data_IF_634758243939
#
_entry.id   IF_634758243939
#
_cell.length_a   1.000
_cell.length_b   1.000
_cell.length_c   1.000
_cell.angle_alpha   90.00
_cell.angle_beta   90.00
_cell.angle_gamma   90.00
#
_symmetry.space_group_name_H-M   'P 1'
#
loop_
_entity.id
_entity.type
_entity.pdbx_description
1 polymer ?
#
# COMPACT_ATOMS: atom_id res chain seq x y z
N UNK A 1 9.44 -21.90 15.69
CA UNK A 1 9.09 -22.29 13.91
C UNK A 1 10.20 -20.99 13.72
N UNK A 2 11.11 -21.49 13.35
CA UNK A 2 12.74 -21.19 13.00
C UNK A 2 12.60 -20.20 12.61
N UNK A 3 13.63 -18.47 12.21
CA UNK A 3 13.69 -17.04 11.80
C UNK A 3 14.07 -18.16 10.40
N UNK A 4 14.87 -18.92 10.19
CA UNK A 4 16.01 -19.49 9.05
C UNK A 4 14.62 -20.12 7.97
N UNK A 5 13.57 -20.21 8.44
CA UNK A 5 12.53 -20.61 7.32
C UNK A 5 12.14 -19.16 6.04
N UNK A 6 11.88 -18.22 7.34
CA UNK A 6 11.23 -16.94 7.25
C UNK A 6 12.21 -16.27 6.63
N UNK A 7 13.73 -16.20 6.44
CA UNK A 7 14.36 -16.10 5.39
C UNK A 7 14.40 -16.24 4.34
N UNK A 8 14.14 -17.27 4.11
CA UNK A 8 14.31 -18.29 2.73
C UNK A 8 12.95 -17.35 2.30
N UNK A 9 11.73 -17.95 2.95
CA UNK A 9 10.54 -16.56 1.85
C UNK A 9 10.96 -15.62 1.43
N UNK A 10 11.41 -15.18 1.92
CA UNK A 10 11.74 -13.39 1.56
C UNK A 10 12.93 -13.70 0.16
N UNK A 11 13.50 -14.30 -0.37
CA UNK A 11 13.93 -15.00 -1.21
C UNK A 11 14.22 -15.61 -2.65
N UNK A 12 12.93 -16.80 -2.37
CA UNK A 12 12.51 -17.60 -2.88
C UNK A 12 11.70 -17.16 -3.86
N UNK A 13 11.79 -17.40 -4.98
CA UNK A 13 10.65 -18.02 -6.02
C UNK A 13 9.81 -18.89 -5.72
N UNK A 14 8.87 -18.91 -4.83
CA UNK A 14 8.03 -19.92 -4.00
C UNK A 14 7.66 -18.92 -2.80
N UNK A 15 7.29 -17.80 -2.53
CA UNK A 15 6.91 -17.16 -1.49
C UNK A 15 5.38 -18.52 -0.96
N UNK A 16 5.26 -19.02 -0.21
CA UNK A 16 3.40 -19.55 0.23
C UNK A 16 2.55 -18.03 0.73
N UNK A 17 2.02 -17.71 -0.29
CA UNK A 17 0.61 -16.64 0.30
C UNK A 17 -0.10 -17.23 1.31
N UNK A 18 -0.34 -17.03 2.46
CA UNK A 18 -0.85 -17.18 3.42
C UNK A 18 -2.39 -17.14 3.74
N UNK A 19 -3.16 -16.83 1.87
CA UNK A 19 -4.46 -16.87 1.49
C UNK A 19 -4.42 -16.70 -0.66
N UNK A 20 -5.73 -16.58 -0.18
CA UNK A 20 -5.63 -16.48 -2.37
C UNK A 20 -5.87 -14.97 -2.19
N UNK A 21 -5.46 -14.26 -3.34
CA UNK A 21 -6.25 -12.95 -3.84
C UNK A 21 -5.29 -11.91 -4.11
N UNK A 22 -4.11 -12.37 -3.82
CA UNK A 22 -3.09 -11.58 -4.23
C UNK A 22 -2.41 -11.00 -5.14
N UNK A 23 -2.41 -9.82 -5.99
CA UNK A 23 -2.35 -9.40 -7.19
C UNK A 23 -0.68 -9.19 -6.94
N UNK A 24 -0.40 -8.24 -5.88
CA UNK A 24 1.25 -7.60 -5.40
C UNK A 24 1.74 -8.04 -4.11
N UNK A 25 3.01 -8.86 -3.57
CA UNK A 25 3.54 -8.96 -2.38
C UNK A 25 5.05 -8.72 -2.92
N UNK A 26 5.55 -7.38 -1.96
CA UNK A 26 6.80 -7.00 -1.99
C UNK A 26 7.45 -6.75 -0.85
N UNK A 27 8.69 -7.37 -0.38
CA UNK A 27 9.46 -7.25 0.55
C UNK A 27 10.50 -6.24 0.18
N UNK A 28 10.86 -5.39 0.11
CA UNK A 28 11.91 -4.48 -0.53
C UNK A 28 13.23 -4.63 0.44
N UNK A 29 14.14 -4.85 -0.43
CA UNK A 29 15.37 -5.29 0.34
C UNK A 29 16.83 -4.95 -0.67
N UNK A 30 17.50 -5.00 -0.38
CA UNK A 30 18.73 -4.87 -1.57
C UNK A 30 19.00 -5.65 -2.94
N UNK A 31 18.33 -4.97 -4.36
CA UNK A 31 18.29 -5.96 -5.78
C UNK A 31 17.00 -6.36 -5.63
N UNK A 32 16.00 -6.15 -5.15
CA UNK A 32 14.70 -6.59 -5.03
C UNK A 32 13.67 -5.70 -5.27
N UNK A 33 13.99 -4.41 -5.92
CA UNK A 33 12.62 -3.72 -5.82
C UNK A 33 11.68 -4.04 -7.35
N UNK A 34 11.93 -4.03 -8.48
CA UNK A 34 11.32 -4.82 -9.77
C UNK A 34 10.97 -6.24 -9.49
N UNK A 35 10.51 -7.00 -8.04
CA UNK A 35 10.23 -8.18 -7.97
C UNK A 35 8.15 -8.25 -7.41
N UNK A 36 7.54 -9.09 -8.02
CA UNK A 36 6.35 -9.79 -7.55
C UNK A 36 6.68 -10.94 -7.17
N UNK A 37 6.05 -11.26 -5.65
CA UNK A 37 6.42 -12.03 -4.88
C UNK A 37 5.21 -13.34 -5.42
N UNK A 38 4.03 -12.43 -6.24
CA UNK A 38 2.49 -13.48 -6.68
C UNK A 38 3.24 -14.15 -8.11
N UNK A 39 3.69 -15.43 -8.12
CA UNK A 39 3.46 -16.21 -8.94
C UNK A 39 2.43 -15.94 -10.07
N UNK A 40 3.03 -15.37 -11.41
CA UNK A 40 2.03 -15.54 -12.66
C UNK A 40 1.52 -13.95 -12.86
N UNK A 41 1.28 -13.26 -11.61
CA UNK A 41 1.65 -11.65 -11.91
C UNK A 41 1.84 -10.82 -12.67
N UNK A 42 1.46 -9.16 -12.79
CA UNK A 42 2.19 -8.89 -13.11
C UNK A 42 3.73 -8.50 -12.62
N UNK A 43 4.74 -8.29 -13.36
CA UNK A 43 5.76 -7.66 -12.78
C UNK A 43 6.03 -6.06 -12.93
N UNK A 44 6.59 -5.27 -11.85
CA UNK A 44 6.00 -3.99 -11.69
C UNK A 44 7.24 -3.27 -12.78
N UNK A 45 7.12 -2.55 -12.93
CA UNK A 45 8.20 -1.25 -13.59
C UNK A 45 8.55 -0.32 -12.58
N UNK A 46 9.97 0.49 -12.92
CA UNK A 46 10.85 1.03 -11.89
C UNK A 46 10.45 2.24 -12.82
N UNK A 47 10.16 3.45 -11.71
CA UNK A 47 10.38 4.55 -12.50
C UNK A 47 11.65 5.63 -11.91
N UNK A 48 12.43 6.22 -12.24
CA UNK A 48 13.14 7.35 -12.37
C UNK A 48 14.33 6.19 -11.58
N UNK A 49 15.03 6.57 -10.39
CA UNK A 49 15.93 6.33 -9.48
C UNK A 49 15.47 6.08 -8.14
N UNK A 50 14.28 5.38 -7.69
CA UNK A 50 14.07 5.25 -6.15
C UNK A 50 15.20 4.44 -5.22
N UNK A 51 16.12 4.86 -4.45
CA UNK A 51 17.02 4.81 -3.83
C UNK A 51 16.88 3.19 -2.73
N UNK A 52 17.49 2.45 -3.06
CA UNK A 52 17.58 1.33 -2.67
C UNK A 52 18.47 1.23 -1.19
N UNK A 53 17.73 0.86 -0.19
CA UNK A 53 18.79 0.57 0.87
C UNK A 53 18.25 -0.96 1.96
N UNK A 54 19.69 -1.20 2.73
CA UNK A 54 18.77 -2.49 3.57
C UNK A 54 17.37 -2.53 3.80
N UNK A 55 16.04 -3.31 3.86
CA UNK A 55 15.21 -3.60 4.21
C UNK A 55 13.96 -2.29 3.71
N UNK A 56 14.27 -1.33 3.11
CA UNK A 56 13.76 -0.68 2.26
C UNK A 56 13.96 -0.28 0.47
N UNK A 57 13.16 0.94 -0.13
CA UNK A 57 13.30 1.84 -0.66
C UNK A 57 12.79 2.85 -0.23
N UNK A 58 13.36 3.94 -1.05
CA UNK A 58 13.45 5.61 -0.71
C UNK A 58 12.43 6.05 -2.07
N UNK A 59 10.88 6.60 -1.58
CA UNK A 59 10.29 6.99 -3.17
C UNK A 59 10.23 8.93 -3.18
N UNK A 60 10.29 9.23 -4.09
CA UNK A 60 9.77 10.70 -4.56
C UNK A 60 8.59 10.48 -5.36
N UNK A 61 7.63 11.01 -4.52
CA UNK A 61 6.37 10.62 -5.50
C UNK A 61 6.88 11.69 -6.99
N UNK A 62 5.90 10.87 -8.28
CA UNK A 62 6.13 11.74 -9.47
C UNK A 62 7.50 11.28 -9.99
N UNK A 63 8.43 11.02 -9.27
CA UNK A 63 9.66 11.09 -10.01
C UNK A 63 10.36 9.81 -9.84
N UNK A 64 10.69 9.16 -8.20
CA UNK A 64 11.15 7.76 -8.12
C UNK A 64 10.28 7.05 -7.50
N UNK A 65 9.67 5.88 -7.98
CA UNK A 65 8.59 5.51 -7.32
C UNK A 65 8.09 3.64 -8.03
N UNK A 66 8.04 3.17 -7.24
CA UNK A 66 7.18 1.55 -8.62
C UNK A 66 6.08 1.92 -9.15
N UNK A 67 5.79 1.31 -9.94
CA UNK A 67 4.37 1.72 -11.19
C UNK A 67 4.15 -0.21 -11.11
N UNK A 68 3.06 -0.69 -10.64
CA UNK A 68 2.98 -2.05 -10.08
C UNK A 68 1.87 -3.00 -11.63
N UNK A 69 1.90 -2.04 -12.43
CA UNK A 69 0.95 -1.97 -13.34
C UNK A 69 -0.69 -3.13 -13.15
N UNK A 70 -0.73 -2.91 -11.94
CA UNK A 70 -2.15 -3.56 -11.47
C UNK A 70 -3.15 -2.44 -11.26
N UNK A 71 -4.11 -2.99 -12.19
CA UNK A 71 -5.15 -1.91 -12.57
C UNK A 71 -6.21 -2.14 -11.55
N UNK A 72 -7.13 -1.46 -10.61
CA UNK A 72 -8.56 -1.90 -9.64
C UNK A 72 -9.62 -2.22 -10.84
N UNK A 73 -10.05 -3.85 -10.69
CA UNK A 73 -10.55 -4.21 -11.79
C UNK A 73 -12.01 -4.72 -11.13
N UNK A 74 -12.44 -4.31 -9.87
CA UNK A 74 -13.11 -4.43 -8.85
C UNK A 74 -13.73 -4.00 -7.96
N UNK A 75 -14.70 -4.64 -7.06
CA UNK A 75 -15.37 -3.26 -6.15
C UNK A 75 -14.65 -3.45 -4.98
N UNK A 76 -13.91 -4.09 -4.62
CA UNK A 76 -13.29 -4.61 -3.55
C UNK A 76 -11.78 -4.89 -3.67
N UNK A 77 -10.58 -4.07 -2.82
CA UNK A 77 -9.36 -4.13 -2.77
C UNK A 77 -8.84 -4.02 -1.64
N UNK A 78 -7.94 -4.56 -1.09
CA UNK A 78 -6.99 -4.77 0.08
C UNK A 78 -5.41 -3.98 -0.27
N UNK A 79 -5.14 -2.82 0.47
CA UNK A 79 -3.85 -2.34 0.13
C UNK A 79 -2.80 -2.26 1.36
N UNK A 80 -1.62 -2.95 1.64
CA UNK A 80 -1.08 -3.14 2.77
C UNK A 80 0.08 -2.64 2.26
N UNK A 81 0.86 -1.51 3.16
CA UNK A 81 1.96 -0.73 3.34
C UNK A 81 2.87 -0.87 4.35
N UNK A 82 4.04 -1.19 4.97
CA UNK A 82 4.75 -0.80 5.64
C UNK A 82 5.91 0.20 5.14
N UNK A 83 5.52 1.49 5.93
CA UNK A 83 5.98 3.03 5.72
C UNK A 83 6.05 3.60 6.50
N UNK A 84 7.22 4.65 5.64
CA UNK A 84 6.96 6.05 6.70
C UNK A 84 7.52 7.25 6.39
N UNK A 85 7.10 8.39 6.56
CA UNK A 85 7.46 9.81 5.90
C UNK A 85 8.85 9.83 5.52
N UNK A 86 9.85 9.92 4.72
CA UNK A 86 11.19 10.54 4.74
C UNK A 86 11.37 12.04 4.48
N UNK A 87 10.52 12.86 4.24
CA UNK A 87 10.57 14.27 3.76
C UNK A 87 9.58 14.79 2.89
N UNK A 88 8.95 16.02 3.39
CA UNK A 88 8.07 16.99 2.60
C UNK A 88 6.96 16.40 2.90
N UNK A 89 5.41 17.09 2.75
CA UNK A 89 4.21 16.55 2.97
C UNK A 89 3.54 16.03 1.68
N UNK A 90 2.61 15.16 2.16
CA UNK A 90 1.46 14.64 1.01
C UNK A 90 2.94 13.51 0.31
N UNK A 91 3.02 12.62 1.46
CA UNK A 91 3.69 11.29 0.25
C UNK A 91 2.66 10.61 0.53
N UNK A 92 2.22 9.93 -1.05
CA UNK A 92 1.52 8.81 -1.35
C UNK A 92 2.28 7.48 -0.76
N UNK A 93 2.12 6.58 -0.29
CA UNK A 93 2.65 5.02 -0.18
C UNK A 93 2.42 4.16 -1.34
N UNK A 94 0.60 3.80 -1.09
CA UNK A 94 0.25 3.21 -2.37
C UNK A 94 -1.25 3.46 -2.97
N UNK A 95 -1.15 3.76 -4.06
CA UNK A 95 -2.29 4.21 -4.67
C UNK A 95 -2.30 4.59 -6.39
N UNK A 96 -3.68 4.67 -7.07
CA UNK A 96 -4.09 4.89 -8.19
C UNK A 96 -4.83 6.19 -8.09
N UNK A 97 -4.51 6.89 -7.21
CA UNK A 97 -5.02 8.06 -7.69
C UNK A 97 -4.85 8.80 -8.80
N UNK A 98 -5.97 9.40 -9.76
CA UNK A 98 -5.21 10.45 -10.65
C UNK A 98 -6.00 11.84 -10.80
N UNK A 99 -6.36 12.55 -9.91
CA UNK A 99 -7.17 13.59 -9.30
C UNK A 99 -8.85 13.55 -8.95
N UNK A 100 -9.33 14.53 -8.51
CA UNK A 100 -10.75 14.94 -8.32
C UNK A 100 -11.86 14.98 -9.12
N UNK A 101 -11.63 14.50 -10.89
CA UNK A 101 -12.69 14.79 -11.72
C UNK A 101 -13.42 13.68 -11.83
N UNK A 102 -14.92 13.76 -11.96
CA UNK A 102 -15.67 12.89 -12.13
C UNK A 102 -15.39 11.91 -13.07
N UNK A 103 -15.54 10.60 -11.80
CA UNK A 103 -15.52 9.49 -12.66
C UNK A 103 -13.94 7.97 -12.69
N UNK A 104 -13.04 8.79 -12.30
CA UNK A 104 -11.35 8.21 -11.68
C UNK A 104 -10.84 8.67 -10.68
N UNK A 105 -11.78 8.33 -9.46
CA UNK A 105 -10.80 9.35 -8.14
C UNK A 105 -9.47 8.27 -7.57
N UNK A 106 -10.03 7.18 -7.94
CA UNK A 106 -8.79 5.76 -7.27
C UNK A 106 -8.30 5.60 -6.13
N UNK A 107 -7.51 4.97 -5.80
CA UNK A 107 -6.87 5.31 -4.56
C UNK A 107 -6.11 5.48 -4.07
N UNK A 108 -6.01 6.34 -2.47
CA UNK A 108 -4.87 6.88 -1.66
C UNK A 108 -4.53 6.35 -0.52
N UNK A 109 -3.58 5.91 -0.03
CA UNK A 109 -2.90 5.22 1.00
C UNK A 109 -1.92 6.30 1.37
N UNK A 110 -1.78 7.28 1.73
CA UNK A 110 -0.76 8.48 1.64
C UNK A 110 -0.44 8.73 2.83
N UNK A 111 0.48 9.66 3.81
CA UNK A 111 0.81 10.45 4.93
C UNK A 111 1.13 11.52 4.51
N UNK A 112 0.83 12.37 5.32
CA UNK A 112 1.20 13.73 6.05
C UNK A 112 2.02 14.52 7.67
N UNK A 113 2.79 15.13 7.43
CA UNK A 113 3.31 15.32 9.02
C UNK A 113 2.13 15.07 10.47
N UNK A 114 0.95 16.02 9.75
CA UNK A 114 -0.35 15.76 10.54
C UNK A 114 -1.16 14.06 10.97
N UNK A 115 -0.78 13.33 9.62
CA UNK A 115 -1.50 12.03 9.78
C UNK A 115 -2.56 12.00 9.25
N UNK A 116 -2.52 12.14 8.07
CA UNK A 116 -4.32 12.03 7.18
C UNK A 116 -4.14 10.66 6.07
N UNK A 117 -4.60 9.67 6.44
CA UNK A 117 -4.91 8.93 4.65
C UNK A 117 -6.15 8.74 4.23
N UNK A 118 -6.28 8.44 2.85
CA UNK A 118 -7.23 8.08 2.62
C UNK A 118 -8.11 9.32 0.87
N UNK A 119 -7.74 9.07 -0.49
CA UNK A 119 -9.37 9.08 -0.93
C UNK A 119 -10.13 7.72 -1.73
N UNK A 120 -10.99 7.78 -2.04
CA UNK A 120 -11.91 6.92 -2.18
C UNK A 120 -13.53 7.62 -2.45
N UNK A 121 -13.80 7.62 -3.88
CA UNK A 121 -15.08 7.99 -4.08
C UNK A 121 -16.96 7.36 -4.24
N UNK A 122 -17.68 8.17 -4.04
CA UNK A 122 -18.75 7.61 -4.13
C UNK A 122 -19.34 8.06 -5.67
N UNK A 123 -20.15 7.74 -6.28
CA UNK A 123 -20.84 8.06 -7.38
C UNK A 123 -20.51 9.38 -7.56
N UNK A 124 -19.80 9.68 -8.92
CA UNK A 124 -18.99 11.19 -9.14
C UNK A 124 -19.24 12.31 -8.20
N UNK A 125 -18.57 12.10 -6.80
CA UNK A 125 -17.87 12.58 -6.03
C UNK A 125 -17.07 12.17 -5.35
N UNK A 126 -15.59 12.39 -5.40
CA UNK A 126 -14.58 12.04 -4.43
C UNK A 126 -15.06 12.35 -2.79
N UNK A 127 -14.80 11.13 -1.81
CA UNK A 127 -15.10 11.45 -0.47
C UNK A 127 -13.57 11.31 -0.32
N UNK A 128 -13.39 12.32 0.54
CA UNK A 128 -12.42 12.41 2.23
C UNK A 128 -12.36 11.21 2.45
N UNK A 129 -11.44 9.82 2.24
CA UNK A 129 -12.22 9.11 3.60
C UNK A 129 -11.58 9.24 4.87
N UNK A 130 -11.15 8.03 5.21
CA UNK A 130 -11.23 7.67 6.97
C UNK A 130 -9.99 8.11 6.86
N UNK A 131 -9.97 8.93 8.50
CA UNK A 131 -8.72 9.51 8.81
C UNK A 131 -8.04 8.57 10.81
N UNK A 132 -6.63 8.50 10.24
CA UNK A 132 -5.86 8.07 11.71
C UNK A 132 -5.06 8.80 12.35
N UNK A 133 -5.04 9.68 13.06
CA UNK A 133 -4.72 11.08 13.69
C UNK A 133 -3.17 10.37 13.97
N UNK A 134 -1.69 10.94 13.92
CA UNK A 134 -0.54 11.22 14.40
C UNK A 134 0.39 10.82 13.31
N UNK A 135 1.64 11.46 13.87
CA UNK A 135 2.58 11.49 12.48
C UNK A 135 2.77 10.04 12.27
N UNK A 136 2.92 10.47 10.81
CA UNK A 136 3.72 9.56 9.71
C UNK A 136 5.05 9.31 9.40
N UNK A 137 6.09 9.68 10.06
CA UNK A 137 7.25 9.72 10.28
C UNK A 137 8.09 8.47 10.73
N UNK A 138 7.30 7.62 12.04
CA UNK A 138 7.45 6.22 12.15
C UNK A 138 7.15 5.27 11.19
N UNK A 139 7.78 4.34 11.13
CA UNK A 139 7.68 3.00 10.80
C UNK A 139 6.27 2.50 10.85
N UNK A 140 5.53 2.09 10.29
CA UNK A 140 4.28 1.44 10.98
C UNK A 140 3.80 0.44 9.33
N UNK A 141 3.08 -0.88 9.61
CA UNK A 141 2.43 -1.19 9.25
C UNK A 141 0.94 -0.32 8.96
N UNK A 142 0.75 0.29 7.43
CA UNK A 142 -1.21 0.31 7.59
C UNK A 142 -2.14 -0.37 6.32
N UNK A 143 -3.38 -0.45 6.13
CA UNK A 143 -3.98 -0.94 5.45
C UNK A 143 -5.01 -0.06 4.92
N UNK A 144 -5.57 -0.22 3.49
CA UNK A 144 -6.54 0.48 3.24
C UNK A 144 -7.49 -0.95 2.77
N UNK A 145 -8.71 -0.98 3.12
CA UNK A 145 -9.92 -2.03 2.89
C UNK A 145 -11.15 -1.23 2.20
N UNK A 146 -11.49 -1.81 1.16
CA UNK A 146 -12.31 -0.85 0.37
C UNK A 146 -13.24 -1.93 -0.10
N UNK A 147 -14.57 -1.79 0.15
CA UNK A 147 -15.14 -2.37 -0.89
C UNK A 147 -16.90 -1.42 -1.44
N UNK A 148 -17.45 -1.67 -2.10
CA UNK A 148 -18.90 -0.69 -2.09
C UNK A 148 -19.58 -0.10 -0.96
N UNK A 149 -19.60 -0.76 0.00
CA UNK A 149 -19.83 -0.28 1.13
C UNK A 149 -19.43 0.35 2.25
N UNK A 150 -18.04 0.30 2.66
CA UNK A 150 -17.12 1.26 3.10
C UNK A 150 -16.18 1.44 2.39
N UNK A 151 -14.98 2.54 3.20
CA UNK A 151 -13.93 2.45 2.78
C UNK A 151 -13.13 2.29 4.79
N UNK A 152 -12.14 1.90 4.84
CA UNK A 152 -11.43 1.42 6.60
C UNK A 152 -10.04 1.29 6.24
N UNK A 153 -9.46 2.14 6.97
CA UNK A 153 -7.84 2.20 7.36
C UNK A 153 -7.24 2.27 8.61
N UNK A 154 -6.86 1.14 8.55
CA UNK A 154 -5.93 0.61 9.68
C UNK A 154 -4.28 1.25 9.60
N UNK A 155 -3.87 1.11 11.02
CA UNK A 155 -2.27 1.52 11.45
C UNK A 155 -2.23 0.33 12.64
N UNK A 156 -1.69 -0.69 11.56
CA UNK A 156 -1.39 -2.34 12.56
C UNK A 156 -0.92 -1.87 13.85
N UNK A 157 0.25 -1.26 13.73
CA UNK A 157 0.92 -0.99 14.44
C UNK A 157 1.06 -0.38 15.63
N UNK A 158 0.15 0.75 15.66
CA UNK A 158 -0.64 1.52 16.30
C UNK A 158 -1.60 1.23 17.02
N UNK A 159 -2.19 0.04 16.04
CA UNK A 159 -3.69 -0.49 17.07
C UNK A 159 -4.73 0.56 16.73
N UNK A 160 -4.59 1.70 15.70
CA UNK A 160 -5.70 2.49 15.38
C UNK A 160 -6.42 1.94 13.96
N UNK A 161 -7.78 2.49 13.85
CA UNK A 161 -8.71 2.13 12.69
C UNK A 161 -9.48 3.24 12.95
N UNK A 162 -10.14 3.20 11.50
CA UNK A 162 -10.79 4.32 11.15
C UNK A 162 -11.74 3.64 10.23
N UNK A 163 -13.06 4.26 10.23
CA UNK A 163 -14.06 3.72 8.63
C UNK A 163 -14.77 4.65 8.49
N UNK A 164 -14.98 4.56 7.21
CA UNK A 164 -16.05 5.87 6.46
C UNK A 164 -17.34 4.84 5.43
N UNK A 165 -18.33 4.98 6.04
CA UNK A 165 -19.24 3.80 4.88
C UNK A 165 -19.62 5.01 3.40
N UNK A 166 -19.76 4.51 2.27
CA UNK A 166 -19.77 5.20 1.16
C UNK A 166 -21.60 5.09 0.93
N UNK A 167 -21.50 6.23 0.49
CA UNK A 167 -23.62 6.51 0.89
C UNK A 167 -23.86 6.40 -0.81
N UNK A 168 -24.79 5.32 -0.98
CA UNK A 168 -25.49 5.19 -2.36
C UNK A 168 -24.30 3.86 -2.59
N UNK A 169 -23.63 3.20 -2.32
CA UNK A 169 -23.12 2.00 -2.42
C UNK A 169 -22.66 1.72 -3.59
N UNK A 170 -22.05 2.79 -4.59
CA UNK A 170 -21.46 2.64 -5.82
C UNK A 170 -19.62 3.45 -5.26
N UNK A 171 -18.51 2.55 -5.46
CA UNK A 171 -17.50 3.15 -5.18
C UNK A 171 -17.02 3.66 -6.60
N UNK A 172 -16.37 4.61 -6.80
CA UNK A 172 -15.44 5.55 -7.90
C UNK A 172 -14.58 4.85 -8.07
N UNK A 173 -14.23 3.65 -9.42
CA UNK A 173 -12.95 3.07 -9.34
C UNK A 173 -11.87 4.24 -10.26
N UNK A 174 -10.58 4.05 -9.99
CA UNK A 174 -9.43 4.39 -11.11
C UNK A 174 -9.06 3.10 -12.12
N UNK A 175 -9.76 2.06 -12.68
CA UNK A 175 -9.71 1.06 -13.86
C UNK A 175 -8.63 1.29 -14.56
N UNK A 176 -8.27 2.67 -14.81
CA UNK A 176 -7.31 3.30 -16.09
C UNK A 176 -6.27 3.25 -15.86
N UNK A 177 -6.07 3.45 -14.42
CA UNK A 177 -4.75 3.86 -14.44
C UNK A 177 -3.83 3.11 -12.79
N UNK A 178 -2.87 2.30 -13.21
CA UNK A 178 -1.94 1.11 -12.09
C UNK A 178 -1.97 1.83 -11.06
N UNK A 179 -1.70 1.01 -9.57
CA UNK A 179 -1.37 1.45 -8.30
C UNK A 179 0.19 1.50 -8.73
N UNK A 180 0.72 2.33 -7.97
CA UNK A 180 1.79 2.81 -7.66
C UNK A 180 2.11 2.77 -6.14
N UNK A 181 3.52 1.99 -6.22
CA UNK A 181 4.18 2.38 -4.44
C UNK A 181 5.13 3.23 -4.19
N UNK A 182 4.65 4.34 -3.78
CA UNK A 182 5.64 5.42 -3.06
C UNK A 182 4.98 7.08 -4.26
N UNK A 183 4.06 6.83 -5.09
CA UNK A 183 3.57 7.75 -5.90
C UNK A 183 2.11 7.82 -6.30
N UNK A 184 1.14 8.68 -7.22
CA UNK A 184 0.24 8.44 -7.56
C UNK A 184 0.44 9.53 -9.02
N UNK A 185 -1.39 9.39 -9.72
CA UNK A 185 -0.58 9.81 -11.11
C UNK A 185 -0.80 11.41 -11.04
N UNK A 186 -1.01 12.48 -9.48
CA UNK A 186 -0.91 13.74 -9.71
C UNK A 186 -0.92 14.01 -8.02
N UNK A 187 -0.87 15.27 -7.96
CA UNK A 187 -0.75 15.59 -6.49
C UNK A 187 0.40 15.50 -5.53
N UNK A 188 1.08 14.07 -5.75
CA UNK A 188 1.65 14.01 -4.43
C UNK A 188 2.89 13.49 -4.25
N UNK A 189 3.84 15.04 -4.34
CA UNK A 189 5.21 14.93 -4.79
C UNK A 189 6.30 14.73 -3.28
N UNK A 190 5.56 14.17 -2.36
CA UNK A 190 6.38 13.74 -1.07
C UNK A 190 7.46 12.70 -1.29
N UNK A 191 8.21 12.35 0.01
CA UNK A 191 9.40 11.16 0.11
C UNK A 191 8.55 10.48 1.28
N UNK A 192 8.75 8.76 1.16
CA UNK A 192 8.76 8.15 2.04
C UNK A 192 9.71 6.82 1.72
N UNK A 193 9.32 6.22 2.75
CA UNK A 193 10.08 5.06 2.46
C UNK A 193 9.40 3.78 2.50
N UNK A 194 9.23 2.54 2.02
CA UNK A 194 8.22 1.70 1.89
C UNK A 194 9.56 0.61 2.20
N UNK A 195 9.22 -0.66 3.34
CA UNK A 195 9.76 -2.05 3.49
C UNK A 195 8.81 -3.33 3.04
N UNK A 196 7.80 -2.85 2.71
CA UNK A 196 6.88 -4.30 2.41
C UNK A 196 5.65 -2.96 1.35
N UNK A 197 5.06 -3.79 0.28
CA UNK A 197 3.47 -3.64 -0.38
C UNK A 197 3.08 -4.82 -0.33
N UNK A 198 1.89 -4.94 -0.24
CA UNK A 198 0.83 -6.18 -1.00
C UNK A 198 -0.31 -5.36 -1.74
N UNK A 199 -1.32 -6.34 -2.48
CA UNK A 199 -1.87 -6.02 -3.13
C UNK A 199 -2.94 -6.85 -2.95
N UNK A 200 -4.17 -6.95 -2.35
CA UNK A 200 -5.38 -8.01 -2.50
C UNK A 200 -6.41 -7.85 -3.18
N UNK A 201 -7.20 -8.50 -4.13
CA UNK A 201 -8.46 -8.00 -5.45
C UNK A 201 -9.88 -8.66 -4.92
N UNK A 202 -9.64 -8.29 -3.31
CA UNK A 202 -10.66 -8.44 -2.41
C UNK A 202 -10.25 -7.52 -1.05
N UNK A 203 -11.72 -7.59 -0.36
CA UNK A 203 -11.56 -6.98 0.93
C UNK A 203 -11.09 -8.20 1.97
N UNK A 204 -10.02 -8.26 2.64
CA UNK A 204 -9.79 -9.41 3.28
C UNK A 204 -10.23 -9.55 4.49
N UNK A 205 -10.72 -10.22 5.30
CA UNK A 205 -11.20 -10.03 6.99
C UNK A 205 -10.13 -9.77 7.92
N UNK A 206 -10.25 -9.68 9.45
CA UNK A 206 -9.46 -8.84 9.87
C UNK A 206 -8.32 -10.02 10.57
N UNK A 207 -8.46 -11.51 10.82
CA UNK A 207 -7.81 -12.58 10.77
C UNK A 207 -6.92 -12.45 9.57
N UNK A 208 -7.10 -12.27 8.46
CA UNK A 208 -6.27 -12.59 7.16
C UNK A 208 -5.60 -11.04 7.39
N UNK A 209 -5.68 -9.94 7.55
CA UNK A 209 -5.14 -8.89 8.08
C UNK A 209 -4.07 -9.43 8.92
N UNK A 210 -4.50 -9.81 9.92
CA UNK A 210 -3.81 -9.72 11.20
C UNK A 210 -2.41 -11.11 10.77
N UNK A 211 -2.90 -11.65 9.63
CA UNK A 211 -1.71 -12.67 9.42
C UNK A 211 -0.87 -12.16 8.57
N UNK A 212 -1.32 -11.27 7.84
CA UNK A 212 -0.45 -10.33 6.85
C UNK A 212 0.75 -9.50 7.14
N UNK A 213 -0.31 -8.54 8.62
CA UNK A 213 0.52 -8.25 9.26
C UNK A 213 1.87 -8.70 10.05
N UNK A 214 1.78 -9.95 10.80
CA UNK A 214 2.71 -11.10 11.39
C UNK A 214 4.05 -11.10 10.60
N UNK A 215 3.35 -11.18 9.34
CA UNK A 215 4.98 -11.92 8.16
C UNK A 215 5.26 -10.79 7.43
N UNK A 216 4.56 -9.54 7.27
CA UNK A 216 5.19 -7.80 7.00
C UNK A 216 6.22 -7.60 8.58
N UNK A 217 5.84 -7.70 9.26
CA UNK A 217 6.34 -7.27 10.87
C UNK A 217 7.87 -8.33 11.24
N UNK A 218 7.75 -9.63 10.73
CA UNK A 218 8.98 -10.43 10.88
C UNK A 218 9.79 -9.88 9.30
N UNK A 219 9.21 -9.83 8.50
CA UNK A 219 10.04 -8.94 7.37
C UNK A 219 10.94 -7.86 7.34
N UNK A 220 9.86 -6.52 8.62
CA UNK A 220 10.53 -5.50 8.86
C UNK A 220 11.84 -5.47 9.57
N UNK A 221 11.40 -6.72 10.54
CA UNK A 221 12.59 -6.84 12.02
C UNK A 221 13.32 -7.75 11.52
N UNK A 222 13.92 -8.51 10.57
CA UNK A 222 15.00 -8.58 10.04
C UNK A 222 16.19 -7.79 9.58
N UNK A 223 15.66 -6.65 8.94
CA UNK A 223 16.70 -5.63 8.26
C UNK A 223 16.35 -4.43 9.40
N UNK A 224 16.13 -4.78 10.50
CA UNK A 224 16.28 -3.64 11.85
C UNK A 224 14.77 -2.38 11.80
N UNK A 225 13.86 -2.71 11.10
CA UNK A 225 12.39 -2.20 11.03
C UNK A 225 11.43 -2.66 11.97
N UNK A 226 11.39 -1.75 13.08
CA UNK A 226 10.19 -2.65 13.66
C UNK A 226 9.12 -1.78 14.11
N UNK A 227 8.14 -2.57 13.38
CA UNK A 227 6.74 -2.25 13.32
C UNK A 227 5.82 -2.81 14.59
#
# INVERSE_FOLDING_TARGET
>A
MDLIIQADARNSAGFSMPFAGFEYLNFFTAGQMGRNLVSGSVLPSIVGAPVQSQGYISCTGQVNFVDTGILETGPAMTLVVVSRLAGGQNSMFLGNYSGSSPGNPGLSLYGVASGNYVKGGAAGTAIVGPTISGAADGWACRALLVNNAFVRVDDLTNGTTDNLPIPGGARVMNTHASLKIGSSHTSFPGQCDIAAAAIVRRRISDAELATLYQRMKVSAGMDGISI
#
